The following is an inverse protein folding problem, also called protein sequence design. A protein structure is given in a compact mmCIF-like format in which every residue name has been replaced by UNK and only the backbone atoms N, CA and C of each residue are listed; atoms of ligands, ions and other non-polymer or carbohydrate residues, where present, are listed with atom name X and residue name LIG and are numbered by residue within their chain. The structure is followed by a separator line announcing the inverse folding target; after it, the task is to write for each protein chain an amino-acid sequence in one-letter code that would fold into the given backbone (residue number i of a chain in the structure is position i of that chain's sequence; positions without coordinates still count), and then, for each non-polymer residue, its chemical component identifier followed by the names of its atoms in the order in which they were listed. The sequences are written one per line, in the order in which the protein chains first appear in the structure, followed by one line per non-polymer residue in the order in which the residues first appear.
data_IF_835688068291
#
_entry.id   IF_835688068291
#
_cell.length_a   1.000
_cell.length_b   1.000
_cell.length_c   1.000
_cell.angle_alpha   90.00
_cell.angle_beta   90.00
_cell.angle_gamma   90.00
#
_symmetry.space_group_name_H-M   'P 1'
#
loop_
_entity.id
_entity.type
_entity.pdbx_description
1 polymer ?
#
# COMPACT_ATOMS: atom_id res chain seq x y z
N UNK A 1 -41.89 -14.25 -4.72
CA UNK A 1 -40.94 -14.15 -3.54
C UNK A 1 -39.67 -13.79 -4.23
N UNK A 2 -39.39 -13.08 -5.08
CA UNK A 2 -38.50 -12.73 -5.94
C UNK A 2 -36.77 -12.11 -4.99
N UNK A 3 -35.72 -13.43 -5.27
CA UNK A 3 -34.44 -13.02 -4.21
C UNK A 3 -34.02 -12.71 -4.89
N UNK A 4 -33.60 -11.09 -4.97
CA UNK A 4 -32.59 -10.02 -5.45
C UNK A 4 -31.27 -11.19 -4.62
N UNK A 5 -30.65 -11.52 -5.90
CA UNK A 5 -29.08 -12.16 -4.86
C UNK A 5 -28.22 -10.72 -5.49
N UNK A 6 -28.05 -10.61 -4.06
CA UNK A 6 -26.52 -9.52 -3.81
C UNK A 6 -25.95 -9.90 -4.05
N UNK A 7 -25.26 -9.07 -5.33
CA UNK A 7 -23.97 -9.17 -6.09
C UNK A 7 -22.90 -8.69 -4.81
N UNK A 8 -22.46 -9.79 -3.94
CA UNK A 8 -21.16 -9.04 -3.10
C UNK A 8 -20.01 -8.50 -4.32
N UNK A 9 -19.23 -7.81 -4.37
CA UNK A 9 -18.19 -7.14 -5.37
C UNK A 9 -17.18 -8.28 -5.51
N UNK A 10 -17.31 -8.47 -6.26
CA UNK A 10 -16.18 -9.63 -6.67
C UNK A 10 -14.72 -9.14 -6.84
N UNK A 11 -14.05 -9.03 -5.93
CA UNK A 11 -12.37 -8.38 -5.10
C UNK A 11 -11.61 -9.36 -5.94
N UNK A 12 -11.08 -9.49 -7.04
CA UNK A 12 -10.17 -10.13 -8.03
C UNK A 12 -9.35 -11.14 -6.93
N UNK A 13 -9.56 -12.16 -7.20
CA UNK A 13 -8.31 -12.98 -6.89
C UNK A 13 -6.93 -13.20 -7.20
N UNK A 14 -5.87 -12.55 -7.00
CA UNK A 14 -4.61 -12.72 -7.74
C UNK A 14 -3.23 -13.47 -7.22
N UNK A 15 -2.80 -14.03 -7.64
CA UNK A 15 -1.35 -14.96 -7.56
C UNK A 15 -0.51 -13.64 -6.70
N UNK A 16 0.34 -14.46 -5.37
CA UNK A 16 1.54 -13.60 -5.21
C UNK A 16 1.95 -12.81 -5.87
N UNK A 17 2.54 -12.83 -6.65
CA UNK A 17 3.29 -11.59 -7.44
C UNK A 17 2.99 -11.04 -8.60
N UNK A 18 1.52 -11.04 -8.79
CA UNK A 18 0.43 -10.18 -9.13
C UNK A 18 -0.15 -9.69 -8.37
N UNK A 19 -0.36 -9.62 -7.11
CA UNK A 19 -1.01 -8.83 -5.69
C UNK A 19 0.29 -7.65 -5.45
N UNK A 20 1.53 -8.22 -5.08
CA UNK A 20 3.01 -7.56 -5.18
C UNK A 20 2.84 -6.48 -6.34
N UNK A 21 3.15 -6.84 -7.44
CA UNK A 21 2.92 -5.52 -8.85
C UNK A 21 1.73 -4.36 -8.35
N UNK A 22 0.49 -4.92 -8.52
CA UNK A 22 -0.48 -4.42 -8.45
C UNK A 22 -0.33 -3.59 -7.11
N UNK A 23 -0.18 -3.63 -6.16
CA UNK A 23 0.13 -3.06 -4.85
C UNK A 23 1.14 -1.83 -5.16
N UNK A 24 2.09 -2.63 -5.66
CA UNK A 24 3.25 -0.90 -5.98
C UNK A 24 2.47 -0.43 -6.89
N UNK A 25 2.29 -0.84 -8.26
CA UNK A 25 1.62 0.33 -9.41
C UNK A 25 1.09 1.12 -8.73
N UNK A 26 -0.30 0.46 -8.05
CA UNK A 26 -1.34 1.43 -7.32
C UNK A 26 -0.62 2.62 -6.83
N UNK A 27 -0.53 2.20 -5.70
CA UNK A 27 0.22 2.94 -5.06
C UNK A 27 0.95 4.25 -5.37
N UNK A 28 2.05 3.60 -6.05
CA UNK A 28 2.96 4.00 -7.43
C UNK A 28 2.65 5.43 -7.43
N UNK A 29 1.27 5.38 -8.65
CA UNK A 29 0.59 6.04 -9.66
C UNK A 29 0.04 6.98 -8.59
N UNK A 30 -1.05 6.53 -7.77
CA UNK A 30 -1.99 7.86 -6.93
C UNK A 30 -1.05 8.44 -6.20
N UNK A 31 0.16 8.11 -5.31
CA UNK A 31 1.09 8.91 -5.08
C UNK A 31 2.09 9.90 -5.85
N UNK A 32 1.97 9.71 -7.44
CA UNK A 32 2.56 10.44 -7.61
C UNK A 32 1.66 11.59 -8.36
N UNK A 33 0.29 10.83 -8.28
CA UNK A 33 -0.47 12.19 -8.57
C UNK A 33 -0.79 12.71 -7.54
N UNK A 34 -0.49 12.61 -6.48
CA UNK A 34 -1.22 13.34 -5.45
C UNK A 34 0.21 14.03 -4.80
N UNK A 35 1.52 14.19 -5.25
CA UNK A 35 2.89 14.55 -5.54
C UNK A 35 2.06 16.13 -6.67
N UNK A 36 2.08 15.61 -7.98
CA UNK A 36 1.69 16.63 -8.70
C UNK A 36 0.43 17.62 -8.32
N UNK A 37 -0.75 17.43 -7.84
CA UNK A 37 -1.44 17.53 -7.33
C UNK A 37 -0.67 18.90 -5.99
N UNK A 38 -0.01 18.27 -5.07
CA UNK A 38 0.60 18.91 -4.25
C UNK A 38 1.49 20.11 -4.81
N UNK A 39 2.29 20.22 -5.62
CA UNK A 39 2.61 20.91 -6.26
C UNK A 39 2.20 22.06 -7.18
N UNK A 40 1.20 21.18 -7.84
CA UNK A 40 0.00 22.83 -8.56
C UNK A 40 -0.63 23.70 -6.77
N UNK A 41 -0.67 22.94 -5.91
CA UNK A 41 -1.36 23.33 -5.00
C UNK A 41 -0.40 24.43 -4.35
N UNK A 42 0.74 24.94 -4.30
CA UNK A 42 1.91 25.47 -3.80
C UNK A 42 2.98 24.97 -3.14
N UNK A 43 2.54 23.45 -2.35
CA UNK A 43 3.80 22.62 -1.71
C UNK A 43 4.74 22.52 -1.87
N UNK A 44 6.49 23.09 -1.63
CA UNK A 44 7.27 23.24 -1.49
C UNK A 44 8.01 21.92 -1.64
N UNK A 45 7.75 20.80 -0.91
CA UNK A 45 7.94 19.71 -0.72
C UNK A 45 9.72 19.88 -0.08
N UNK A 46 9.62 20.50 0.71
CA UNK A 46 11.22 20.98 1.58
C UNK A 46 11.31 20.54 2.38
N UNK A 47 12.44 20.29 2.87
CA UNK A 47 12.51 19.96 4.74
C UNK A 47 14.34 20.63 5.08
N UNK A 48 14.16 20.57 6.12
CA UNK A 48 15.50 21.10 6.96
C UNK A 48 15.69 19.60 7.51
N UNK A 49 17.26 19.41 6.81
CA UNK A 49 17.42 18.36 7.98
C UNK A 49 19.38 18.60 8.24
N UNK A 50 19.63 18.94 9.27
CA UNK A 50 20.84 19.28 9.83
C UNK A 50 21.13 20.54 9.14
N UNK A 51 20.35 21.21 9.09
CA UNK A 51 20.76 22.93 8.52
C UNK A 51 20.73 22.92 7.22
N UNK A 52 20.37 21.58 6.35
CA UNK A 52 20.47 21.68 5.06
C UNK A 52 19.05 21.41 4.24
N UNK A 53 18.35 21.87 2.97
CA UNK A 53 17.49 22.12 2.49
C UNK A 53 17.46 20.79 1.47
N UNK A 54 16.68 19.92 2.06
CA UNK A 54 16.52 18.64 1.17
C UNK A 54 14.98 18.38 0.97
N UNK A 55 14.84 18.35 -0.39
CA UNK A 55 13.73 18.06 -1.24
C UNK A 55 12.92 16.76 -1.37
N UNK A 56 11.47 16.28 -1.19
CA UNK A 56 11.39 15.03 -1.69
C UNK A 56 10.55 15.44 -3.12
N UNK A 57 12.02 15.04 -4.07
CA UNK A 57 11.87 15.29 -5.71
C UNK A 57 11.00 13.85 -5.71
N UNK A 58 10.47 14.26 -7.03
CA UNK A 58 9.84 12.70 -7.70
C UNK A 58 10.43 11.65 -7.06
N UNK A 59 11.63 11.18 -7.34
CA UNK A 59 12.66 9.82 -7.32
C UNK A 59 12.45 9.50 -5.51
N UNK A 60 12.53 10.29 -4.44
CA UNK A 60 11.70 10.39 -3.07
C UNK A 60 10.54 9.85 -3.05
N UNK A 61 9.44 10.21 -3.70
CA UNK A 61 8.37 9.71 -3.66
C UNK A 61 8.48 7.89 -4.14
N UNK A 62 9.15 7.73 -5.35
CA UNK A 62 9.11 6.76 -5.82
C UNK A 62 9.88 5.51 -4.99
N UNK A 63 11.12 5.96 -4.35
CA UNK A 63 11.86 5.09 -3.60
C UNK A 63 11.17 4.83 -2.59
N UNK A 64 10.41 6.10 -1.92
CA UNK A 64 9.71 5.37 -0.29
C UNK A 64 8.38 4.94 -0.48
N UNK A 65 7.69 4.72 -1.58
CA UNK A 65 6.46 3.81 -2.36
C UNK A 65 7.02 2.54 -2.42
N UNK A 66 8.11 2.15 -3.19
CA UNK A 66 8.56 0.90 -4.39
C UNK A 66 8.84 0.15 -3.20
N UNK A 67 10.17 0.93 -2.58
CA UNK A 67 11.03 -0.39 -1.65
C UNK A 67 10.40 -0.60 -0.52
N UNK A 68 9.75 0.01 0.71
CA UNK A 68 8.93 -0.66 1.69
C UNK A 68 7.49 -1.66 1.02
N UNK A 69 6.83 -1.22 0.15
CA UNK A 69 6.28 -2.59 -0.56
C UNK A 69 6.55 -3.82 -1.16
N UNK A 70 7.69 -3.14 -2.00
CA UNK A 70 7.91 -4.83 -2.51
C UNK A 70 8.96 -5.53 -1.85
N UNK A 71 9.24 -5.18 -0.34
CA UNK A 71 10.40 -5.87 0.53
C UNK A 71 9.07 -6.47 1.63
N UNK A 72 8.56 -5.50 1.82
CA UNK A 72 7.46 -6.14 3.22
C UNK A 72 6.28 -7.21 2.65
N UNK A 73 5.95 -6.79 1.43
CA UNK A 73 4.94 -7.72 0.55
C UNK A 73 5.46 -8.99 0.38
N UNK A 74 7.24 -8.82 -0.56
CA UNK A 74 7.41 -9.65 -0.77
C UNK A 74 7.79 -11.02 0.13
N UNK A 75 8.56 -10.62 1.78
CA UNK A 75 7.95 -11.38 2.94
C UNK A 75 6.92 -11.87 3.31
N UNK A 76 6.00 -11.17 3.49
CA UNK A 76 4.66 -11.78 3.29
C UNK A 76 4.29 -13.27 2.50
N UNK A 77 4.89 -12.81 1.49
CA UNK A 77 4.66 -13.55 -0.07
C UNK A 77 5.04 -14.98 0.36
N UNK A 78 6.37 -14.49 0.47
CA UNK A 78 7.68 -16.16 0.52
C UNK A 78 7.26 -16.96 1.95
N UNK A 79 6.41 -16.02 3.01
CA UNK A 79 6.60 -16.63 4.44
C UNK A 79 5.24 -17.70 4.44
N UNK A 80 4.05 -16.48 3.34
CA UNK A 80 2.85 -17.46 3.56
C UNK A 80 2.51 -18.71 2.08
N UNK A 81 3.67 -19.24 1.83
CA UNK A 81 3.88 -20.52 0.90
C UNK A 81 3.99 -21.34 2.57
N UNK A 82 4.29 -20.84 3.24
CA UNK A 82 4.51 -22.42 4.81
C UNK A 82 3.57 -21.61 6.09
N UNK A 83 3.11 -20.40 5.57
CA UNK A 83 1.79 -20.11 6.82
C UNK A 83 1.53 -19.61 6.72
N UNK A 84 0.05 -19.52 5.88
CA UNK A 84 -0.74 -18.48 5.72
C UNK A 84 -1.53 -17.56 6.71
N UNK A 85 -1.69 -17.55 7.73
CA UNK A 85 -1.44 -16.88 8.88
C UNK A 85 -0.80 -15.85 8.62
N UNK A 86 0.01 -15.56 8.61
CA UNK A 86 1.00 -14.64 8.23
C UNK A 86 0.42 -13.32 7.53
N UNK A 87 -0.12 -13.35 6.65
CA UNK A 87 -0.92 -12.33 5.44
C UNK A 87 -2.18 -11.62 6.43
N UNK A 88 -2.72 -12.23 7.66
CA UNK A 88 -3.23 -11.13 8.37
C UNK A 88 -2.43 -10.73 9.00
N UNK A 89 -1.36 -10.75 9.99
CA UNK A 89 -0.16 -10.02 10.62
C UNK A 89 0.43 -8.77 9.40
N UNK A 90 0.72 -9.17 8.41
CA UNK A 90 0.94 -8.61 7.23
C UNK A 90 0.01 -7.13 7.09
N UNK A 91 -1.37 -7.35 6.75
CA UNK A 91 -2.07 -6.36 7.29
C UNK A 91 -2.44 -5.69 8.10
N UNK A 92 -2.35 -6.14 9.19
CA UNK A 92 -2.27 -5.32 10.12
C UNK A 92 -1.04 -4.53 10.18
N UNK A 93 0.36 -5.25 10.14
CA UNK A 93 1.60 -4.26 9.91
C UNK A 93 1.35 -3.07 8.60
N UNK A 94 0.75 -3.78 7.59
CA UNK A 94 0.26 -2.30 6.39
C UNK A 94 -0.45 -1.94 6.28
N UNK A 95 -1.38 -1.58 7.67
CA UNK A 95 -1.91 -0.69 8.06
C UNK A 95 -1.06 0.25 9.01
N UNK A 96 -0.61 -0.58 10.03
CA UNK A 96 -0.01 0.68 11.35
C UNK A 96 1.36 1.32 11.09
N UNK A 97 2.22 0.59 10.03
CA UNK A 97 3.83 1.33 9.78
C UNK A 97 3.50 2.21 9.03
N UNK A 98 2.85 2.53 8.05
CA UNK A 98 2.50 3.76 6.90
C UNK A 98 1.58 4.56 7.74
N UNK A 99 1.24 4.59 8.53
CA UNK A 99 0.06 5.21 9.37
C UNK A 99 1.36 6.06 10.50
N UNK A 100 2.02 5.07 11.15
CA UNK A 100 2.92 5.67 12.36
C UNK A 100 4.38 6.47 11.59
N UNK A 101 4.43 6.34 10.30
CA UNK A 101 5.85 7.07 9.72
C UNK A 101 5.24 8.66 9.39
N UNK A 102 3.49 8.78 9.12
CA UNK A 102 3.26 10.37 9.06
C UNK A 102 3.22 10.79 10.80
N UNK A 103 3.03 10.86 11.84
CA UNK A 103 3.65 11.07 12.69
C UNK A 103 5.47 11.97 12.59
N UNK A 104 6.14 11.36 11.64
CA UNK A 104 7.61 11.64 10.97
C UNK A 104 6.99 12.69 10.03
N UNK A 105 6.19 12.56 9.64
CA UNK A 105 6.09 13.61 8.17
C UNK A 105 5.60 14.87 9.02
N UNK A 106 4.62 14.80 9.75
CA UNK A 106 3.97 15.99 11.10
C UNK A 106 5.02 16.59 11.82
N UNK A 107 6.16 15.87 12.19
CA UNK A 107 7.42 16.51 13.11
C UNK A 107 8.82 17.42 12.49
N UNK A 108 8.10 16.95 11.00
CA UNK A 108 9.25 17.70 10.02
C UNK A 108 8.76 18.92 9.98
N UNK A 109 9.59 19.87 9.28
CA UNK A 109 9.18 20.64 8.87
C UNK A 109 9.11 21.12 7.64
N UNK A 110 7.98 20.52 7.16
CA UNK A 110 7.73 20.90 5.55
C UNK A 110 6.38 21.73 5.76
N UNK A 111 5.86 22.75 4.66
CA UNK A 111 5.29 23.35 4.52
C UNK A 111 3.56 22.75 4.79
N UNK A 112 2.74 23.80 5.21
CA UNK A 112 1.26 23.17 5.22
C UNK A 112 0.72 21.83 4.19
N UNK A 113 0.74 22.11 3.24
CA UNK A 113 0.27 22.19 1.86
C UNK A 113 1.35 19.97 1.67
N UNK A 114 2.63 20.46 2.00
CA UNK A 114 3.23 19.24 1.71
C UNK A 114 3.19 18.28 2.93
N UNK A 115 2.85 18.95 4.01
CA UNK A 115 3.00 17.88 5.53
C UNK A 115 1.36 17.14 4.90
N UNK A 116 0.47 17.75 4.42
CA UNK A 116 -0.91 17.09 4.23
C UNK A 116 -0.87 16.43 3.18
N UNK A 117 0.01 16.61 2.43
CA UNK A 117 -0.11 15.68 1.26
C UNK A 117 0.92 14.55 0.99
N UNK A 118 2.09 14.96 2.14
CA UNK A 118 3.08 13.36 2.26
C UNK A 118 2.29 12.79 2.86
N UNK A 119 1.26 13.10 4.02
CA UNK A 119 0.73 12.13 5.20
C UNK A 119 -0.96 11.12 4.27
N UNK A 120 -0.83 12.61 2.89
CA UNK A 120 -1.96 10.88 2.49
C UNK A 120 -1.59 9.83 1.78
N UNK A 121 -0.30 10.18 1.08
CA UNK A 121 0.54 9.10 0.58
C UNK A 121 0.69 7.95 1.15
N UNK A 122 1.14 8.20 2.41
CA UNK A 122 0.85 7.34 3.36
C UNK A 122 -0.34 6.38 3.90
N UNK A 123 -1.51 7.41 3.86
CA UNK A 123 -2.89 6.87 3.15
C UNK A 123 -3.29 5.79 2.35
N UNK A 124 -2.71 5.86 1.53
CA UNK A 124 -2.89 5.47 0.09
C UNK A 124 -2.20 4.38 0.39
N UNK A 125 -0.92 4.27 1.17
CA UNK A 125 -0.01 2.93 1.08
C UNK A 125 -1.07 1.50 2.39
N UNK A 126 -1.67 2.28 3.37
CA UNK A 126 -2.27 2.07 4.08
C UNK A 126 -3.93 0.97 3.58
N UNK A 127 -4.28 2.00 2.37
CA UNK A 127 -5.65 1.41 1.76
C UNK A 127 -4.90 0.07 1.13
N UNK A 128 -3.96 0.39 0.05
CA UNK A 128 -3.68 -0.18 -1.02
C UNK A 128 -2.91 -2.05 -0.64
N UNK A 129 -2.32 -2.02 0.45
CA UNK A 129 -1.25 -2.74 0.96
C UNK A 129 -2.72 -3.72 1.17
N UNK A 130 -3.30 -3.69 2.54
CA UNK A 130 -4.04 -4.55 3.24
C UNK A 130 -5.27 -4.83 1.80
N UNK A 131 -5.55 -4.31 1.12
CA UNK A 131 -6.53 -4.58 -0.09
C UNK A 131 -5.50 -6.01 -0.98
N UNK A 132 -4.12 -5.58 -1.23
CA UNK A 132 -3.91 -6.50 -2.19
C UNK A 132 -3.24 -8.08 -1.59
N UNK A 133 -3.41 -7.71 0.03
CA UNK A 133 -3.07 -8.77 0.75
C UNK A 133 -3.89 -9.80 0.64
N UNK A 134 -5.29 -9.17 0.87
CA UNK A 134 -7.05 -9.70 1.02
C UNK A 134 -7.17 -10.53 -0.28
N UNK A 135 -7.03 -9.85 -1.28
CA UNK A 135 -6.95 -10.73 -2.40
C UNK A 135 -5.65 -11.45 -2.75
N UNK A 136 -4.89 -11.49 -2.16
CA UNK A 136 -3.84 -12.71 -2.44
C UNK A 136 -4.36 -13.74 -1.41
N UNK A 137 -4.69 -13.59 -0.36
CA UNK A 137 -5.87 -14.55 0.51
C UNK A 137 -6.09 -15.68 0.23
N UNK A 138 -7.77 -14.39 -0.54
CA UNK A 138 -8.85 -15.15 -1.36
C UNK A 138 -8.31 -16.35 -2.46
N UNK A 139 -7.28 -15.58 -3.04
CA UNK A 139 -6.65 -16.55 -4.13
C UNK A 139 -6.14 -17.62 -3.81
N UNK A 140 -5.18 -17.49 -2.91
CA UNK A 140 -4.97 -18.88 -2.04
C UNK A 140 -5.75 -19.81 -1.37
N UNK A 141 -7.05 -19.79 -1.32
CA UNK A 141 -8.14 -20.25 -0.83
C UNK A 141 -8.95 -20.89 -1.73
N UNK A 142 -8.89 -20.14 -2.88
CA UNK A 142 -9.71 -20.44 -4.38
C UNK A 142 -8.97 -21.94 -5.24
N UNK A 143 -7.78 -21.63 -4.89
CA UNK A 143 -6.54 -22.79 -5.28
C UNK A 143 -6.64 -23.90 -4.91
N UNK A 144 -6.61 -23.59 -3.42
CA UNK A 144 -7.11 -25.00 -2.08
C UNK A 144 -8.36 -25.84 -2.48
N UNK A 145 -9.47 -25.09 -2.50
CA UNK A 145 -10.93 -25.51 -3.07
C UNK A 145 -10.54 -26.49 -4.78
N UNK A 146 -10.37 -26.03 -5.70
CA UNK A 146 -9.81 -26.48 -6.70
C UNK A 146 -9.35 -27.92 -6.93
N UNK A 147 -7.88 -27.96 -5.92
CA UNK A 147 -7.34 -29.04 -5.74
C UNK A 147 -7.65 -30.25 -5.14
N UNK A 148 -9.06 -30.43 -4.26
CA UNK A 148 -9.97 -31.25 -3.80
C UNK A 148 -11.14 -31.94 -4.76
N UNK A 149 -10.72 -32.31 -5.60
CA UNK A 149 -11.85 -33.66 -6.37
C UNK A 149 -12.60 -33.77 -5.30
N UNK A 150 -14.04 -34.45 -5.28
CA UNK A 150 -14.94 -34.91 -4.07
C UNK A 150 -14.32 -36.53 -4.40
N UNK A 151 -14.48 -36.69 -3.47
CA UNK A 151 -14.41 -38.19 -3.21
C UNK A 151 -15.69 -38.71 -2.51
#
# INVERSE_FOLDING_TARGET
MTVHGTTRPSVTALNRPRAVIFATVAALLVNLLLWVVGLAAGGSFELTDAGTTMAVAPGGVVMLTVVPIVIGMSIAAIVSLRWLGVIRLAQVVGVLAPLGTIAMTVAADFDAVSTVVLSLMHVVIAVVVPAALESMLRGAAAGTAQASPAV
#
